data_IF_280516099813
#
_entry.id   IF_280516099813
#
_cell.length_a   1.000
_cell.length_b   1.000
_cell.length_c   1.000
_cell.angle_alpha   90.00
_cell.angle_beta   90.00
_cell.angle_gamma   90.00
#
_symmetry.space_group_name_H-M   'P 1'
#
loop_
_entity.id
_entity.type
_entity.pdbx_description
1 polymer ?
#
# COMPACT_ATOMS: atom_id res chain seq x y z
N UNK A 1 10.67 21.12 5.93
CA UNK A 1 10.28 19.61 7.66
C UNK A 1 9.99 18.85 6.37
N UNK A 2 10.43 17.49 5.73
CA UNK A 2 9.12 16.88 5.00
C UNK A 2 8.23 16.61 5.67
N UNK A 3 7.02 16.13 5.29
CA UNK A 3 5.40 15.65 5.35
C UNK A 3 5.61 13.96 5.50
N UNK A 4 4.72 13.58 6.43
CA UNK A 4 3.59 13.70 7.50
C UNK A 4 3.55 12.28 7.95
N UNK A 5 2.72 12.00 9.27
CA UNK A 5 2.98 10.54 9.90
C UNK A 5 2.16 9.49 9.48
N UNK A 6 2.10 8.20 9.60
CA UNK A 6 1.65 7.34 9.05
C UNK A 6 0.19 7.31 10.03
N UNK A 7 -0.79 7.78 9.46
CA UNK A 7 -2.10 7.20 10.08
C UNK A 7 -3.12 5.94 9.99
N UNK A 8 -3.59 5.94 11.32
CA UNK A 8 -4.48 5.14 11.87
C UNK A 8 -6.05 5.19 11.70
N UNK A 9 -6.42 5.04 10.46
CA UNK A 9 -7.82 5.76 10.29
C UNK A 9 -8.57 4.35 9.94
N UNK A 10 -10.14 4.07 10.68
CA UNK A 10 -10.77 3.11 9.95
C UNK A 10 -10.55 1.48 9.54
N UNK A 11 -9.27 1.14 10.65
CA UNK A 11 -9.05 0.07 10.61
C UNK A 11 -7.52 -0.05 9.43
N UNK A 12 -7.33 0.57 9.28
CA UNK A 12 -5.98 1.11 7.69
C UNK A 12 -5.16 1.88 8.67
N UNK A 13 -4.03 1.49 8.14
CA UNK A 13 -2.65 2.21 8.29
C UNK A 13 -2.32 2.42 6.74
N UNK A 14 -2.32 4.09 6.61
CA UNK A 14 -1.49 4.86 5.33
C UNK A 14 -0.72 5.66 5.55
N UNK A 15 0.14 5.94 4.53
CA UNK A 15 1.49 6.80 4.87
C UNK A 15 2.37 6.16 4.78
N UNK A 16 2.44 4.89 4.85
CA UNK A 16 3.49 3.52 4.13
C UNK A 16 3.77 3.97 2.69
N UNK A 17 5.47 4.10 2.03
CA UNK A 17 5.67 4.05 1.28
C UNK A 17 6.07 2.98 0.58
N UNK A 18 6.11 2.48 -0.91
CA UNK A 18 6.81 1.26 -1.15
C UNK A 18 8.25 0.60 -0.58
N UNK A 19 8.73 -0.11 -0.92
CA UNK A 19 10.22 -1.04 -0.71
C UNK A 19 10.39 -0.59 0.36
N UNK A 20 9.73 -0.33 1.86
CA UNK A 20 9.37 -0.39 3.40
C UNK A 20 9.68 -1.98 4.03
N UNK A 21 10.84 -1.67 4.90
CA UNK A 21 10.55 -3.63 5.52
C UNK A 21 9.63 -3.21 7.08
N UNK A 22 10.09 -4.27 7.44
CA UNK A 22 9.26 -3.87 9.14
C UNK A 22 9.55 -3.32 9.92
N UNK A 23 11.19 -3.37 9.40
CA UNK A 23 12.25 -2.65 10.93
C UNK A 23 12.10 -1.46 10.03
N UNK A 24 11.88 -0.53 9.16
CA UNK A 24 11.67 0.76 8.73
C UNK A 24 10.43 1.47 9.33
N UNK A 25 9.67 0.51 9.14
CA UNK A 25 7.91 0.67 9.78
C UNK A 25 8.27 0.74 11.11
N UNK A 26 8.44 0.43 12.10
CA UNK A 26 9.19 0.12 13.10
C UNK A 26 9.68 1.55 13.82
N UNK A 27 10.91 1.94 13.09
CA UNK A 27 11.42 3.10 13.45
C UNK A 27 10.59 4.24 12.96
N UNK A 28 9.90 4.31 11.95
CA UNK A 28 9.04 5.38 11.58
C UNK A 28 8.11 5.82 12.43
N UNK A 29 7.32 4.60 12.99
CA UNK A 29 6.28 4.52 14.03
C UNK A 29 6.92 5.00 15.30
N UNK A 30 7.96 4.40 15.99
CA UNK A 30 8.75 4.42 17.04
C UNK A 30 7.83 4.09 18.61
N UNK A 31 7.00 2.88 17.87
CA UNK A 31 6.41 2.13 18.81
C UNK A 31 6.79 0.70 18.02
N UNK A 32 6.50 -0.57 19.28
CA UNK A 32 6.53 -1.87 18.77
C UNK A 32 5.10 -2.67 18.25
N UNK A 33 5.39 -3.08 17.37
CA UNK A 33 4.03 -3.99 16.54
C UNK A 33 4.72 -5.03 15.86
N UNK A 34 3.60 -5.66 15.94
CA UNK A 34 3.43 -7.27 15.69
C UNK A 34 3.40 -7.05 14.07
N UNK A 35 3.81 -6.78 12.88
CA UNK A 35 3.45 -6.96 11.10
C UNK A 35 3.49 -8.78 10.97
N UNK A 36 1.92 -8.89 10.37
CA UNK A 36 1.61 -9.69 9.84
C UNK A 36 1.35 -9.78 8.38
N UNK A 37 1.69 -10.72 7.49
CA UNK A 37 1.27 -11.16 6.25
C UNK A 37 0.03 -10.94 6.24
N UNK A 38 -1.08 -10.86 4.69
CA UNK A 38 -2.11 -11.28 4.46
C UNK A 38 -2.23 -12.83 4.82
N UNK A 39 -2.28 -13.74 4.93
CA UNK A 39 -2.01 -15.09 5.45
C UNK A 39 -1.97 -14.91 7.09
N UNK A 40 -1.72 -14.09 7.61
CA UNK A 40 -1.72 -14.09 9.17
C UNK A 40 -0.21 -14.63 10.00
N UNK A 41 0.95 -15.05 8.98
CA UNK A 41 2.53 -14.90 9.37
C UNK A 41 2.55 -13.53 9.42
N UNK A 42 3.69 -14.00 10.54
CA UNK A 42 4.47 -12.54 11.19
C UNK A 42 5.94 -12.62 10.25
N UNK A 43 5.71 -11.34 9.87
CA UNK A 43 6.93 -10.96 8.94
C UNK A 43 8.23 -10.95 9.55
N UNK A 44 9.15 -11.26 9.04
CA UNK A 44 10.68 -10.68 9.16
C UNK A 44 10.99 -9.46 9.29
N UNK A 45 12.17 -9.13 10.39
CA UNK A 45 12.27 -7.38 10.14
C UNK A 45 12.86 -6.84 8.70
N UNK A 46 13.33 -7.58 8.12
CA UNK A 46 13.95 -7.49 6.94
C UNK A 46 12.93 -7.70 5.53
N UNK A 47 11.78 -8.43 5.78
CA UNK A 47 10.63 -8.29 4.62
C UNK A 47 10.20 -6.98 4.74
N UNK A 48 9.78 -7.11 3.20
CA UNK A 48 9.01 -5.66 2.81
C UNK A 48 7.76 -6.07 2.84
N UNK A 49 6.88 -4.90 3.18
CA UNK A 49 5.64 -5.21 4.04
C UNK A 49 4.74 -4.05 2.82
N UNK A 50 4.09 -5.38 2.47
CA UNK A 50 2.92 -4.36 1.10
C UNK A 50 1.68 -4.37 1.68
N UNK A 51 0.80 -3.66 1.27
CA UNK A 51 -0.94 -3.11 0.84
C UNK A 51 -1.47 -5.32 1.41
N UNK A 52 -2.39 -4.86 2.35
CA UNK A 52 -2.83 -6.55 2.94
C UNK A 52 -2.25 -7.01 4.23
N UNK A 53 -1.15 -6.38 4.53
CA UNK A 53 -0.40 -7.12 5.74
C UNK A 53 -1.42 -6.44 6.80
N UNK A 54 -0.82 -6.13 8.07
CA UNK A 54 -1.57 -6.42 9.35
C UNK A 54 -0.58 -6.20 10.14
N UNK A 55 -0.77 -4.71 10.76
CA UNK A 55 -0.19 -4.32 12.13
C UNK A 55 -0.99 -4.31 12.94
N UNK A 56 -0.43 -5.33 14.29
CA UNK A 56 -1.02 -5.29 15.23
C UNK A 56 -0.26 -4.13 16.34
N UNK A 57 -1.01 -3.44 17.11
CA UNK A 57 -1.04 -2.39 17.44
C UNK A 57 -1.86 -2.09 19.15
N UNK A 58 -1.73 -1.87 20.31
CA UNK A 58 -2.60 -2.40 21.60
C UNK A 58 -3.56 -3.15 21.47
N UNK A 59 -3.32 -4.56 20.87
CA UNK A 59 -4.35 -5.60 21.10
C UNK A 59 -5.44 -5.74 19.82
N UNK A 60 -5.41 -4.46 18.57
CA UNK A 60 -6.49 -3.85 17.32
C UNK A 60 -5.23 -4.10 16.51
N UNK A 61 -6.05 -4.68 15.29
CA UNK A 61 -5.41 -4.99 13.97
C UNK A 61 -5.74 -4.16 12.91
N UNK A 62 -4.70 -3.19 12.40
CA UNK A 62 -4.95 -2.38 11.23
C UNK A 62 -4.43 -2.95 9.70
N UNK A 63 -5.26 -3.20 9.04
CA UNK A 63 -5.05 -3.50 7.61
C UNK A 63 -3.58 -2.28 6.82
N UNK A 64 -2.50 -2.57 6.33
CA UNK A 64 -1.90 -1.58 5.55
C UNK A 64 -2.36 -1.63 3.88
N UNK A 65 -2.45 -0.22 4.00
CA UNK A 65 -2.67 -0.05 2.23
C UNK A 65 -1.63 1.13 1.86
N UNK A 66 -0.86 0.55 0.89
CA UNK A 66 0.52 1.45 0.14
C UNK A 66 -0.33 1.98 -1.03
N UNK A 67 -0.36 3.35 -1.50
CA UNK A 67 -0.75 3.45 -2.43
C UNK A 67 0.18 3.38 -4.00
N UNK A 68 -0.41 2.49 -4.69
CA UNK A 68 -0.18 1.76 -6.13
C UNK A 68 0.47 0.72 -5.56
N UNK A 69 1.05 0.10 -4.19
CA UNK A 69 0.77 -1.66 -4.43
C UNK A 69 -0.46 -2.37 -4.49
N UNK A 70 -1.08 -2.53 -5.30
CA UNK A 70 -2.29 -3.53 -5.65
C UNK A 70 -2.23 -5.03 -5.31
N UNK A 71 -1.12 -5.75 -5.86
CA UNK A 71 -0.34 -6.88 -5.40
C UNK A 71 -0.02 -7.56 -4.99
N UNK A 72 0.09 -6.65 -3.68
CA UNK A 72 0.35 -6.22 -1.97
C UNK A 72 1.61 -7.10 -1.71
N UNK A 73 2.49 -6.71 -2.67
CA UNK A 73 3.96 -7.35 -2.81
C UNK A 73 4.83 -6.15 -2.03
N UNK A 74 4.34 -4.93 -1.73
CA UNK A 74 4.95 -3.64 -0.93
C UNK A 74 6.32 -3.13 -1.98
N UNK A 75 6.28 -3.68 -3.23
CA UNK A 75 6.48 -2.84 -4.70
C UNK A 75 5.49 -2.14 -5.28
N UNK A 76 5.79 -1.19 -6.33
CA UNK A 76 4.89 0.11 -7.19
C UNK A 76 5.45 -0.32 -8.46
N UNK A 77 5.09 -1.53 -9.35
CA UNK A 77 5.30 -1.61 -10.79
C UNK A 77 4.63 -2.21 -11.57
N UNK A 78 5.27 -2.84 -12.81
CA UNK A 78 4.16 -2.64 -14.32
C UNK A 78 3.03 -3.71 -13.64
N UNK A 79 3.01 -4.52 -12.41
CA UNK A 79 2.25 -5.59 -12.04
C UNK A 79 0.87 -4.96 -11.74
N UNK A 80 1.47 -3.62 -10.66
CA UNK A 80 0.19 -3.33 -10.17
C UNK A 80 -0.08 -2.06 -11.23
N UNK A 81 0.23 -1.46 -12.23
CA UNK A 81 0.07 -0.85 -13.44
C UNK A 81 -1.01 -2.01 -13.74
N UNK A 82 -0.90 -3.16 -14.27
CA UNK A 82 -1.91 -3.75 -14.94
C UNK A 82 -2.70 -4.34 -14.32
N UNK A 83 -2.86 -4.48 -13.03
CA UNK A 83 -4.10 -4.42 -12.12
C UNK A 83 -5.25 -3.24 -11.91
N UNK A 84 -4.74 -2.09 -12.19
CA UNK A 84 -5.33 -1.37 -12.45
C UNK A 84 -5.89 -0.90 -13.48
N UNK A 85 -5.08 -0.97 -14.31
CA UNK A 85 -5.26 -1.03 -16.01
C UNK A 85 -6.88 -2.08 -16.15
N UNK A 86 -6.70 -3.33 -15.66
CA UNK A 86 -7.60 -4.35 -16.12
C UNK A 86 -8.86 -4.01 -15.10
N UNK A 87 -8.73 -3.26 -14.00
CA UNK A 87 -9.89 -2.97 -13.52
C UNK A 87 -10.46 -1.61 -13.81
N UNK A 88 -9.82 -0.90 -14.43
CA UNK A 88 -10.60 0.12 -15.23
C UNK A 88 -11.39 -0.33 -16.03
N UNK A 89 -10.87 -1.27 -17.20
CA UNK A 89 -11.35 -2.09 -18.09
C UNK A 89 -12.62 -2.69 -18.32
N UNK A 90 -12.93 -2.99 -16.34
CA UNK A 90 -14.03 -4.01 -16.17
C UNK A 90 -13.71 -5.41 -16.49
N UNK A 91 -12.59 -5.90 -16.36
CA UNK A 91 -12.15 -7.19 -17.36
C UNK A 91 -11.12 -7.72 -15.98
N UNK A 92 -11.01 -7.15 -14.92
CA UNK A 92 -10.43 -7.46 -13.59
C UNK A 92 -11.24 -6.69 -12.20
N UNK A 93 -11.71 -7.83 -11.05
CA UNK A 93 -12.41 -7.21 -10.15
C UNK A 93 -11.18 -7.30 -9.17
N UNK A 94 -10.86 -5.96 -8.68
CA UNK A 94 -10.27 -5.75 -7.23
C UNK A 94 -10.78 -6.15 -6.09
N UNK A 95 -10.39 -6.27 -4.85
CA UNK A 95 -11.28 -6.34 -3.51
C UNK A 95 -10.81 -4.89 -2.75
N UNK A 96 -11.52 -4.64 -1.98
CA UNK A 96 -11.75 -3.56 -1.18
C UNK A 96 -10.05 -2.73 -1.34
N UNK A 97 -9.39 -3.65 -0.67
CA UNK A 97 -7.92 -3.15 -0.03
C UNK A 97 -7.23 -2.76 -1.02
N UNK A 98 -7.32 -3.67 -2.04
CA UNK A 98 -6.52 -3.62 -3.63
C UNK A 98 -7.53 -1.62 -4.13
N UNK A 99 -8.49 -1.87 -4.12
CA UNK A 99 -9.41 -0.78 -4.70
C UNK A 99 -8.60 0.24 -3.67
N UNK A 100 -8.97 0.58 -2.64
CA UNK A 100 -8.08 1.69 -1.51
C UNK A 100 -6.62 1.87 -1.93
N UNK A 101 -5.39 0.98 -2.67
CA UNK A 101 -4.53 1.07 -3.22
C UNK A 101 -4.22 1.50 -4.72
N UNK A 102 -5.42 1.16 -5.29
CA UNK A 102 -5.29 1.93 -6.72
C UNK A 102 -5.97 3.06 -7.16
N UNK A 103 -7.12 3.14 -6.34
CA UNK A 103 -8.18 4.77 -6.14
C UNK A 103 -7.17 5.88 -5.83
N UNK A 104 -6.17 6.22 -6.69
CA UNK A 104 -5.42 7.62 -5.65
C UNK A 104 -6.16 8.56 -5.27
N UNK A 105 -7.29 8.94 -5.89
CA UNK A 105 -8.52 9.87 -5.87
C UNK A 105 -9.13 9.07 -5.70
N UNK A 106 -9.52 8.50 -4.26
CA UNK A 106 -10.94 8.10 -3.46
C UNK A 106 -12.05 7.92 -4.24
N UNK A 107 -11.52 7.12 -6.11
CA UNK A 107 -12.66 7.05 -6.71
C UNK A 107 -13.10 5.49 -6.60
N UNK A 108 -14.41 5.66 -6.79
CA UNK A 108 -14.73 3.61 -6.51
C UNK A 108 -14.01 2.66 -7.52
N UNK A 109 -13.82 3.27 -8.62
CA UNK A 109 -12.63 2.21 -9.48
C UNK A 109 -12.23 2.89 -9.74
N UNK A 110 -10.50 2.53 -10.29
CA UNK A 110 -9.45 3.35 -10.60
C UNK A 110 -9.84 3.98 -11.78
N UNK A 111 -9.38 5.14 -12.23
CA UNK A 111 -9.49 5.82 -13.37
C UNK A 111 -8.26 5.81 -14.30
N UNK A 112 -7.91 6.54 -15.53
CA UNK A 112 -6.89 6.63 -16.55
C UNK A 112 -5.80 7.32 -15.95
N UNK A 113 -6.19 8.07 -14.84
CA UNK A 113 -5.25 9.15 -14.04
C UNK A 113 -4.34 7.75 -13.05
N UNK A 114 -5.22 7.31 -12.31
CA UNK A 114 -4.64 6.39 -11.28
C UNK A 114 -3.57 5.76 -11.73
N UNK A 115 -3.98 4.78 -13.06
CA UNK A 115 -3.23 3.78 -13.51
C UNK A 115 -1.78 4.66 -14.08
N UNK A 116 -2.11 5.45 -14.42
CA UNK A 116 -0.53 6.42 -15.26
C UNK A 116 0.12 7.06 -13.88
N UNK A 117 -0.56 7.42 -13.03
CA UNK A 117 0.64 8.08 -12.17
C UNK A 117 1.01 6.61 -11.17
N UNK A 118 0.49 5.82 -11.54
CA UNK A 118 1.28 4.24 -10.76
C UNK A 118 2.31 4.14 -12.34
N UNK A 119 2.02 4.19 -13.49
CA UNK A 119 3.16 3.95 -14.01
C UNK A 119 4.27 4.83 -14.79
N UNK A 120 3.68 6.26 -14.47
CA UNK A 120 5.20 6.91 -14.13
C UNK A 120 5.88 7.10 -12.91
N UNK A 121 5.21 6.34 -11.72
CA UNK A 121 6.12 6.15 -10.32
C UNK A 121 7.05 5.46 -11.07
N UNK A 122 6.67 4.01 -11.19
CA UNK A 122 7.84 3.21 -11.41
C UNK A 122 8.87 3.43 -12.47
N UNK A 123 8.89 4.18 -13.22
CA UNK A 123 9.52 4.90 -14.07
C UNK A 123 10.13 5.98 -13.72
N UNK A 124 9.93 6.73 -12.84
CA UNK A 124 10.59 7.95 -12.06
C UNK A 124 9.95 8.77 -12.71
N UNK A 125 9.52 9.02 -12.98
CA UNK A 125 8.55 10.47 -13.92
C UNK A 125 7.60 10.75 -13.35
N UNK A 126 7.40 10.52 -12.26
CA UNK A 126 6.57 10.93 -10.96
C UNK A 126 6.41 10.29 -9.23
N UNK A 127 6.36 10.78 -8.44
CA UNK A 127 6.48 10.29 -7.06
C UNK A 127 5.22 10.23 -6.31
N UNK A 128 4.36 8.96 -6.31
CA UNK A 128 3.30 8.76 -5.67
C UNK A 128 3.28 9.64 -4.01
N UNK A 129 4.01 9.94 -3.24
CA UNK A 129 4.31 10.00 -1.89
C UNK A 129 5.26 11.54 -2.01
N UNK A 130 5.31 12.19 -3.03
CA UNK A 130 5.52 13.81 -3.23
C UNK A 130 4.59 14.73 -2.72
#
# INVERSE_FOLDING_TARGET
MPEGPITFENGYVNGIIDLQTVESIREMLKIDVIIKDSKGNVLSETAVVGTGSVIRYNDTDYTIVIKGDINGDGKVDAIDYLMAKRAFLKTYSLNDVQLKAACLENTVLPTTKDYLKIKRHFLGTFNLYA
#
